data_IF_792403252306
#
_entry.id   IF_792403252306
#
_cell.length_a   1.000
_cell.length_b   1.000
_cell.length_c   1.000
_cell.angle_alpha   90.00
_cell.angle_beta   90.00
_cell.angle_gamma   90.00
#
_symmetry.space_group_name_H-M   'P 1'
#
loop_
_entity.id
_entity.type
_entity.pdbx_description
1 polymer ?
#
# COMPACT_ATOMS: atom_id res chain seq x y z
N UNK A 1 16.94 -3.57 -10.90
CA UNK A 1 17.27 -2.37 -10.75
C UNK A 1 15.66 -1.93 -10.23
N UNK A 2 15.72 -0.94 -9.16
CA UNK A 2 13.89 -0.42 -8.91
C UNK A 2 14.39 0.92 -9.88
N UNK A 3 12.94 1.38 -11.16
CA UNK A 3 13.36 2.87 -11.15
C UNK A 3 12.30 3.79 -10.12
N UNK A 4 12.73 4.50 -9.92
CA UNK A 4 11.34 5.29 -9.07
C UNK A 4 11.32 6.48 -9.71
N UNK A 5 9.85 6.96 -9.94
CA UNK A 5 8.72 7.92 -10.06
C UNK A 5 8.27 8.68 -8.88
N UNK A 6 8.25 9.99 -9.47
CA UNK A 6 7.21 10.23 -8.28
C UNK A 6 6.56 11.68 -8.41
N UNK A 7 5.34 11.96 -8.47
CA UNK A 7 4.30 12.90 -8.64
C UNK A 7 4.85 13.96 -7.07
N UNK A 8 3.97 15.37 -6.68
CA UNK A 8 3.78 16.07 -5.92
C UNK A 8 2.81 15.25 -5.16
N UNK A 9 3.30 15.22 -3.30
CA UNK A 9 2.54 15.11 -2.65
C UNK A 9 1.57 15.91 -2.23
N UNK A 10 0.67 15.86 -1.51
CA UNK A 10 0.15 17.32 -0.67
C UNK A 10 0.54 17.38 -0.01
N UNK A 11 1.09 16.15 1.37
CA UNK A 11 1.72 16.42 2.94
C UNK A 11 2.92 16.18 2.61
N UNK A 12 3.65 17.48 2.95
CA UNK A 12 5.25 16.79 3.26
C UNK A 12 5.81 15.63 4.12
N UNK A 13 5.02 15.11 4.92
CA UNK A 13 5.43 13.64 5.83
C UNK A 13 5.49 12.49 5.05
N UNK A 14 4.20 12.70 3.97
CA UNK A 14 4.15 11.79 2.66
C UNK A 14 5.01 11.75 1.93
N UNK A 15 6.10 12.88 1.54
CA UNK A 15 6.97 12.84 0.61
C UNK A 15 7.89 12.49 1.35
N UNK A 16 8.13 13.04 2.58
CA UNK A 16 9.53 12.76 3.26
C UNK A 16 9.39 10.67 3.76
N UNK A 17 8.15 10.26 3.77
CA UNK A 17 7.80 9.10 3.97
C UNK A 17 8.47 8.37 2.41
N UNK A 18 7.70 8.94 1.93
CA UNK A 18 8.12 7.84 0.15
C UNK A 18 9.78 7.82 -0.14
N UNK A 19 10.33 9.06 0.35
CA UNK A 19 11.72 8.99 0.33
C UNK A 19 12.79 7.71 1.20
N UNK A 20 12.14 7.83 2.26
CA UNK A 20 12.65 6.67 2.73
C UNK A 20 12.09 5.36 2.24
N UNK A 21 10.87 4.94 2.13
CA UNK A 21 10.83 3.82 1.33
C UNK A 21 11.07 3.10 0.41
N UNK A 22 11.48 4.43 -0.44
CA UNK A 22 11.75 4.25 -1.86
C UNK A 22 13.50 3.74 -1.85
N UNK A 23 14.40 4.57 -0.65
CA UNK A 23 15.38 4.18 0.09
C UNK A 23 15.64 2.70 0.26
N UNK A 24 14.81 2.67 1.06
CA UNK A 24 14.97 0.98 1.69
C UNK A 24 14.70 0.20 0.63
N UNK A 25 13.69 0.34 -0.32
CA UNK A 25 13.22 -0.90 -1.33
C UNK A 25 14.21 -1.00 -2.29
N UNK A 26 14.59 0.43 -2.89
CA UNK A 26 16.02 0.18 -3.45
C UNK A 26 16.61 -0.74 -3.78
N UNK A 27 17.55 0.00 -2.09
CA UNK A 27 18.41 -1.28 -1.29
C UNK A 27 18.49 -2.78 -1.55
N UNK A 28 17.11 -3.04 -1.09
CA UNK A 28 16.23 -4.73 -1.13
C UNK A 28 16.44 -5.12 -2.70
N UNK A 29 16.15 -4.15 -3.66
CA UNK A 29 16.17 -4.78 -4.94
C UNK A 29 17.61 -5.19 -5.54
N UNK A 30 18.23 -4.21 -4.93
CA UNK A 30 19.83 -4.10 -5.39
C UNK A 30 20.20 -5.46 -5.02
N UNK A 31 20.36 -5.46 -3.85
CA UNK A 31 20.72 -6.66 -3.15
C UNK A 31 19.89 -8.21 -3.29
N UNK A 32 18.85 -8.53 -3.59
CA UNK A 32 18.35 -9.32 -4.16
C UNK A 32 18.34 -9.63 -5.55
N UNK A 33 19.27 -8.47 -6.59
CA UNK A 33 19.05 -8.77 -8.01
C UNK A 33 17.73 -8.59 -8.50
N UNK A 34 16.72 -7.93 -8.00
CA UNK A 34 15.20 -7.61 -8.55
C UNK A 34 14.92 -6.41 -9.37
N UNK A 35 13.71 -6.31 -10.26
CA UNK A 35 13.95 -5.26 -10.50
C UNK A 35 12.38 -4.81 -10.77
N UNK A 36 11.95 -3.62 -11.13
CA UNK A 36 10.55 -3.31 -10.44
C UNK A 36 10.24 -1.72 -10.82
N UNK A 37 9.53 -0.93 -10.71
CA UNK A 37 8.96 -0.09 -10.80
C UNK A 37 8.02 0.83 -9.77
N UNK A 38 8.50 2.01 -8.98
CA UNK A 38 7.48 2.67 -7.61
C UNK A 38 7.31 3.70 -8.20
N UNK A 39 6.23 4.01 -8.18
CA UNK A 39 5.72 5.08 -8.40
C UNK A 39 4.88 5.91 -7.19
N UNK A 40 5.35 7.37 -7.05
CA UNK A 40 4.98 7.74 -5.54
C UNK A 40 3.65 8.67 -5.86
N UNK A 41 2.72 9.02 -5.44
CA UNK A 41 1.84 9.66 -5.70
C UNK A 41 1.03 9.42 -7.41
N UNK A 42 0.95 8.22 -7.65
CA UNK A 42 0.03 8.19 -9.09
C UNK A 42 -1.19 8.44 -9.06
N UNK A 43 -1.33 9.90 -10.15
CA UNK A 43 -2.20 10.93 -11.04
C UNK A 43 -3.02 9.88 -11.53
N UNK A 44 -4.45 10.01 -11.54
CA UNK A 44 -5.35 8.54 -12.38
C UNK A 44 -6.15 9.91 -12.77
N UNK A 45 -6.15 10.43 -14.37
CA UNK A 45 -6.90 11.42 -14.64
C UNK A 45 -8.57 10.66 -14.76
N UNK A 46 -8.63 9.33 -15.41
CA UNK A 46 -10.09 8.48 -15.60
C UNK A 46 -10.89 8.42 -14.64
N UNK A 47 -10.18 8.40 -13.22
CA UNK A 47 -10.69 8.32 -12.04
C UNK A 47 -10.05 8.94 -10.99
N UNK A 48 -10.48 10.14 -10.81
CA UNK A 48 -9.71 11.56 -9.43
C UNK A 48 -10.02 10.78 -8.10
N UNK A 49 -10.60 9.60 -7.56
CA UNK A 49 -10.73 9.15 -6.66
C UNK A 49 -9.94 8.02 -6.45
N UNK A 50 -9.38 7.42 -7.71
CA UNK A 50 -8.06 6.32 -7.57
C UNK A 50 -6.91 7.73 -6.74
N UNK A 51 -6.96 7.24 -5.45
CA UNK A 51 -5.51 8.31 -4.82
C UNK A 51 -5.15 6.80 -4.01
N UNK A 52 -3.97 6.93 -4.35
CA UNK A 52 -2.92 5.95 -3.84
C UNK A 52 -1.55 6.35 -3.47
N UNK A 53 -0.91 6.34 -2.44
CA UNK A 53 0.50 7.49 -2.14
C UNK A 53 1.76 6.41 -2.23
N UNK A 54 1.34 5.24 -2.40
CA UNK A 54 2.48 4.47 -4.01
C UNK A 54 2.14 3.32 -4.64
N UNK A 55 2.81 3.19 -5.66
CA UNK A 55 2.27 2.30 -6.34
C UNK A 55 3.58 1.40 -6.96
N UNK A 56 3.69 0.07 -6.17
CA UNK A 56 5.06 -0.96 -6.72
C UNK A 56 4.75 -1.91 -8.05
N UNK A 57 5.46 -2.02 -8.99
CA UNK A 57 4.90 -2.94 -9.73
C UNK A 57 6.09 -3.51 -10.31
N UNK A 58 5.91 -4.98 -10.03
CA UNK A 58 7.77 -5.85 -10.50
C UNK A 58 7.01 -7.00 -11.59
N UNK A 59 7.92 -8.16 -11.86
CA UNK A 59 7.50 -9.00 -12.43
C UNK A 59 6.61 -9.76 -11.97
N UNK A 60 6.41 -9.72 -10.56
CA UNK A 60 5.66 -10.92 -9.86
C UNK A 60 4.25 -10.61 -9.13
N UNK A 61 3.96 -9.19 -8.95
CA UNK A 61 3.22 -8.74 -8.15
C UNK A 61 2.72 -6.92 -8.19
N UNK A 62 1.44 -6.64 -8.33
CA UNK A 62 1.38 -4.97 -8.05
C UNK A 62 0.88 -5.03 -6.70
N UNK A 63 1.81 -3.88 -6.43
CA UNK A 63 1.55 -3.43 -4.78
C UNK A 63 0.64 -1.75 -4.56
N UNK A 64 -0.74 -1.90 -4.35
CA UNK A 64 -1.27 -0.53 -3.41
C UNK A 64 -0.77 0.02 -2.47
N UNK A 65 -0.06 0.92 -2.00
CA UNK A 65 0.37 1.31 -0.81
C UNK A 65 -0.03 2.42 -0.42
N UNK A 66 -0.57 2.10 1.51
CA UNK A 66 -1.21 3.77 2.07
C UNK A 66 0.15 3.84 3.20
N UNK A 67 0.18 4.87 3.32
CA UNK A 67 1.36 5.56 4.47
C UNK A 67 0.46 6.43 5.12
N UNK A 68 0.98 5.60 6.71
CA UNK A 68 0.27 6.61 7.76
C UNK A 68 1.43 7.04 8.65
N UNK A 69 0.95 7.65 9.42
CA UNK A 69 1.85 8.76 9.92
C UNK A 69 1.25 8.57 11.62
N UNK A 70 1.71 7.07 12.03
CA UNK A 70 0.92 6.82 13.06
C UNK A 70 2.49 5.92 13.99
N UNK A 71 2.59 5.92 15.36
CA UNK A 71 3.91 5.38 15.90
C UNK A 71 3.08 4.25 17.53
N UNK A 72 4.20 3.66 17.63
CA UNK A 72 3.88 3.27 18.97
C UNK A 72 2.54 1.99 18.93
N UNK A 73 2.06 1.95 20.05
CA UNK A 73 0.77 0.94 20.01
C UNK A 73 -0.01 0.76 18.97
N UNK A 74 -0.62 0.23 18.24
CA UNK A 74 -1.72 0.21 16.93
C UNK A 74 -2.57 -1.00 17.71
N UNK A 75 -3.78 -0.43 17.73
CA UNK A 75 -4.59 -1.28 18.36
C UNK A 75 -5.99 -2.03 16.81
N UNK A 76 -5.94 -3.29 16.02
CA UNK A 76 -6.71 -3.96 15.46
C UNK A 76 -8.06 -4.43 15.51
N UNK A 77 -9.08 -4.23 14.97
CA UNK A 77 -9.95 -4.66 15.55
C UNK A 77 -9.85 -6.34 15.60
N UNK A 78 -11.04 -7.34 16.40
CA UNK A 78 -10.43 -8.41 16.31
C UNK A 78 -11.08 -8.80 14.76
N UNK A 79 -11.34 -10.35 14.73
CA UNK A 79 -11.12 -11.19 13.03
C UNK A 79 -12.39 -11.22 12.81
N UNK A 80 -13.45 -10.96 13.40
CA UNK A 80 -14.55 -11.35 13.03
C UNK A 80 -15.33 -9.54 12.83
N UNK A 81 -14.61 -8.27 13.02
CA UNK A 81 -14.88 -7.09 13.21
C UNK A 81 -13.75 -6.31 12.01
N UNK A 82 -12.90 -7.02 11.50
CA UNK A 82 -11.73 -6.56 11.28
C UNK A 82 -12.03 -5.67 9.79
N UNK A 83 -13.05 -5.91 9.25
CA UNK A 83 -13.31 -4.82 7.75
C UNK A 83 -13.92 -3.36 8.25
N UNK A 84 -15.06 -3.49 9.24
CA UNK A 84 -15.99 -2.50 10.21
C UNK A 84 -14.94 -1.89 11.32
N UNK A 85 -14.34 -2.57 12.12
CA UNK A 85 -13.66 -2.65 13.25
C UNK A 85 -12.73 -1.28 13.63
N UNK A 86 -12.62 -0.02 14.06
CA UNK A 86 -11.88 1.09 14.27
C UNK A 86 -10.45 0.48 14.56
N UNK A 87 -9.57 1.03 14.11
CA UNK A 87 -8.27 0.68 14.11
C UNK A 87 -8.01 2.20 15.26
N UNK A 88 -7.10 1.76 16.10
CA UNK A 88 -6.50 3.04 17.19
C UNK A 88 -5.24 2.86 17.56
N UNK A 89 -4.60 4.32 17.89
CA UNK A 89 -3.67 3.93 18.41
C UNK A 89 -3.52 3.97 20.53
N UNK A 90 -2.41 4.33 20.77
CA UNK A 90 -2.15 3.86 21.98
C UNK A 90 -3.44 4.56 22.91
N UNK A 91 -3.64 5.93 22.38
CA UNK A 91 -4.11 6.64 23.29
C UNK A 91 -6.11 7.26 22.45
N UNK A 92 -6.45 5.75 22.04
CA UNK A 92 -7.62 5.67 21.56
C UNK A 92 -8.20 6.66 20.29
N UNK A 93 -7.12 7.56 19.69
CA UNK A 93 -7.21 8.16 18.83
C UNK A 93 -7.78 6.78 17.33
N UNK A 94 -8.57 7.48 16.58
CA UNK A 94 -9.07 6.44 15.38
C UNK A 94 -7.73 6.83 13.88
N UNK A 95 -7.14 5.75 13.83
CA UNK A 95 -6.55 5.70 12.60
C UNK A 95 -7.34 5.64 11.12
N UNK A 96 -7.70 6.57 10.65
CA UNK A 96 -8.99 6.17 9.20
C UNK A 96 -8.08 5.95 8.17
N UNK A 97 -9.01 5.55 7.32
CA UNK A 97 -8.48 5.33 5.75
C UNK A 97 -9.22 6.42 5.01
N UNK A 98 -8.47 7.68 5.14
CA UNK A 98 -8.80 8.80 4.30
C UNK A 98 -10.28 9.48 4.86
N UNK A 99 -11.38 9.00 3.62
CA UNK A 99 -12.82 8.65 4.58
C UNK A 99 -13.26 7.60 4.76
N UNK A 100 -12.73 6.72 4.53
CA UNK A 100 -13.14 5.33 5.22
C UNK A 100 -12.95 5.23 6.47
N UNK A 101 -13.73 4.06 7.34
CA UNK A 101 -13.60 3.86 8.46
C UNK A 101 -12.06 3.63 9.31
N UNK A 102 -11.80 2.31 8.39
CA UNK A 102 -9.88 2.09 8.57
C UNK A 102 -9.12 2.37 7.33
N UNK A 103 -8.02 1.79 7.43
CA UNK A 103 -7.05 1.60 6.20
C UNK A 103 -7.43 0.64 5.40
N UNK A 104 -8.01 -0.56 6.37
CA UNK A 104 -8.33 -1.68 5.45
C UNK A 104 -9.33 -1.33 4.69
N UNK A 105 -10.20 -0.85 4.54
CA UNK A 105 -11.32 -0.72 3.62
C UNK A 105 -10.67 0.29 2.92
N UNK A 106 -10.27 1.31 3.09
CA UNK A 106 -10.05 2.60 2.19
C UNK A 106 -8.93 1.79 0.56
N UNK A 107 -7.81 0.98 1.43
CA UNK A 107 -7.47 0.14 0.79
C UNK A 107 -8.12 -1.12 -0.05
N UNK A 108 -9.13 -1.58 0.19
CA UNK A 108 -9.85 -2.03 -0.40
C UNK A 108 -10.91 -1.79 -1.45
N UNK A 109 -10.97 -0.27 -1.34
CA UNK A 109 -12.15 0.79 -2.03
C UNK A 109 -10.88 0.70 -3.31
N UNK A 110 -9.53 1.67 -2.57
CA UNK A 110 -8.38 1.43 -4.17
C UNK A 110 -8.36 0.47 -4.47
N UNK A 111 -8.10 -0.56 -4.25
CA UNK A 111 -8.36 -1.76 -4.99
C UNK A 111 -9.04 -2.39 -6.04
N UNK A 112 -10.47 -1.85 -5.91
CA UNK A 112 -11.50 -2.11 -6.46
C UNK A 112 -11.60 -1.14 -7.75
N UNK A 113 -10.92 0.06 -7.47
CA UNK A 113 -10.87 1.64 -8.10
C UNK A 113 -9.74 0.87 -9.54
N UNK A 114 -8.83 0.57 -8.96
CA UNK A 114 -7.48 0.23 -9.21
C UNK A 114 -7.96 -1.15 -11.05
N UNK A 115 -8.72 -2.15 -10.17
CA UNK A 115 -9.08 -2.91 -11.02
C UNK A 115 -9.65 -2.11 -11.92
N UNK A 116 -10.98 -1.64 -11.92
CA UNK A 116 -11.54 -1.42 -12.51
C UNK A 116 -10.67 -0.48 -13.87
N UNK A 117 -10.20 0.53 -13.57
CA UNK A 117 -9.27 1.38 -14.25
C UNK A 117 -8.15 0.57 -15.22
N UNK A 118 -7.91 -0.28 -14.29
CA UNK A 118 -6.57 -1.43 -15.25
C UNK A 118 -7.43 -2.10 -16.27
N UNK A 119 -8.88 -2.30 -16.07
CA UNK A 119 -9.51 -3.38 -16.91
C UNK A 119 -10.02 -2.48 -18.00
N UNK A 120 -10.16 -1.35 -17.84
CA UNK A 120 -10.90 -0.59 -18.67
C UNK A 120 -10.41 0.27 -19.78
N UNK A 121 -9.24 0.76 -19.44
CA UNK A 121 -8.41 2.00 -20.11
C UNK A 121 -6.86 1.27 -19.98
N UNK A 122 -6.10 0.50 -19.29
CA UNK A 122 -4.55 0.30 -19.44
C UNK A 122 -4.56 -1.16 -20.18
N UNK A 123 -5.70 -2.07 -19.83
CA UNK A 123 -5.04 -3.32 -20.21
C UNK A 123 -5.16 -3.44 -21.95
N UNK A 124 -5.85 -2.63 -22.69
CA UNK A 124 -6.12 -2.59 -23.53
C UNK A 124 -4.57 -1.74 -24.84
N UNK A 125 -3.79 -1.73 -23.77
CA UNK A 125 -2.23 -0.82 -23.87
C UNK A 125 -1.39 -1.85 -24.07
N UNK A 126 -1.51 -3.09 -23.35
CA UNK A 126 -0.50 -4.05 -22.73
C UNK A 126 -0.80 -5.05 -23.79
N UNK A 127 0.70 -6.09 -23.93
CA UNK A 127 1.11 -7.45 -25.18
C UNK A 127 -0.11 -8.31 -24.19
N UNK A 128 -0.44 -9.03 -25.17
CA UNK A 128 -0.52 -10.20 -24.07
C UNK A 128 -0.32 -10.96 -22.85
N UNK A 129 1.51 -10.75 -23.36
CA UNK A 129 2.24 -11.50 -21.81
C UNK A 129 2.37 -10.42 -20.63
N UNK A 130 1.69 -9.38 -20.64
CA UNK A 130 2.15 -8.04 -19.77
C UNK A 130 0.84 -7.91 -18.95
N UNK A 131 -0.16 -8.86 -19.65
CA UNK A 131 -1.32 -8.43 -18.54
C UNK A 131 -1.13 -9.43 -17.74
N UNK A 132 -1.82 -8.27 -16.45
CA UNK A 132 -1.69 -9.31 -15.02
C UNK A 132 -3.61 -9.86 -14.16
N UNK A 133 -3.76 -9.84 -13.32
CA UNK A 133 -4.80 -10.38 -13.29
C UNK A 133 -4.89 -9.34 -11.85
N UNK A 134 -5.85 -8.09 -12.00
CA UNK A 134 -5.78 -6.54 -10.59
C UNK A 134 -6.45 -7.30 -9.90
N UNK A 135 -7.09 -8.45 -9.56
CA UNK A 135 -7.39 -9.04 -8.43
C UNK A 135 -6.64 -9.99 -7.54
N UNK A 136 -5.02 -9.67 -8.38
CA UNK A 136 -4.05 -10.11 -7.19
C UNK A 136 -2.88 -9.12 -6.87
N UNK A 137 -3.76 -7.98 -7.03
CA UNK A 137 -2.85 -6.91 -6.32
C UNK A 137 -2.65 -6.75 -5.12
N UNK A 138 -1.75 -6.50 -4.40
CA UNK A 138 -1.85 -7.02 -2.87
C UNK A 138 -1.93 -5.30 -2.16
N UNK A 139 -2.44 -4.96 -1.33
CA UNK A 139 -2.57 -4.12 -0.32
C UNK A 139 -1.65 -3.88 0.72
N UNK A 140 -1.34 -2.77 0.86
CA UNK A 140 -0.12 -2.85 2.08
C UNK A 140 -0.49 -1.32 2.42
N UNK A 141 -0.59 -1.46 3.86
CA UNK A 141 -0.40 -0.18 5.02
C UNK A 141 0.94 0.24 5.20
N UNK A 142 1.59 1.06 5.55
CA UNK A 142 2.95 1.26 5.93
C UNK A 142 2.92 2.26 6.72
N UNK A 143 3.46 1.92 7.70
CA UNK A 143 3.53 2.79 9.02
C UNK A 143 5.03 3.55 9.29
N UNK A 144 5.23 4.86 8.56
CA UNK A 144 6.19 5.63 8.92
C UNK A 144 7.42 5.32 9.81
N UNK A 145 6.84 5.25 11.59
CA UNK A 145 7.90 4.85 12.64
C UNK A 145 7.29 3.75 13.31
N UNK A 146 8.15 2.73 13.93
CA UNK A 146 7.67 1.49 14.32
C UNK A 146 6.98 1.84 15.07
N UNK A 147 5.99 1.04 15.05
CA UNK A 147 4.53 0.40 15.29
C UNK A 147 4.29 -1.16 15.89
N UNK A 148 3.66 -1.55 17.20
CA UNK A 148 3.43 -2.36 17.72
C UNK A 148 1.88 -2.64 17.86
N UNK A 149 2.28 -3.73 16.61
CA UNK A 149 0.61 -4.43 16.44
C UNK A 149 -0.15 -5.06 17.57
N UNK A 150 -0.96 -4.73 17.89
CA UNK A 150 -2.20 -5.70 18.85
C UNK A 150 -3.04 -5.90 18.06
N UNK A 151 -3.58 -7.37 17.99
CA UNK A 151 -4.36 -7.99 17.27
C UNK A 151 -3.66 -8.73 15.98
N UNK A 152 -4.63 -9.15 15.01
CA UNK A 152 -4.41 -9.73 13.96
C UNK A 152 -5.14 -9.72 12.63
N UNK A 153 -4.43 -9.81 11.70
CA UNK A 153 -5.12 -10.18 10.48
C UNK A 153 -5.92 -11.16 10.05
N UNK A 154 -7.13 -11.15 9.50
CA UNK A 154 -7.46 -12.33 9.10
C UNK A 154 -7.26 -13.06 8.37
N UNK A 155 -6.81 -14.69 8.62
CA UNK A 155 -6.06 -15.28 7.64
C UNK A 155 -6.57 -15.28 6.22
N UNK A 156 -8.23 -15.08 5.61
CA UNK A 156 -8.80 -15.14 4.26
C UNK A 156 -7.90 -13.70 3.81
N UNK A 157 -7.63 -12.95 4.58
CA UNK A 157 -7.48 -11.23 3.74
C UNK A 157 -5.59 -11.79 3.92
N UNK A 158 -4.76 -12.15 4.87
CA UNK A 158 -3.65 -12.33 4.82
C UNK A 158 -2.44 -12.68 3.56
N UNK A 159 -3.55 -13.09 2.68
CA UNK A 159 -2.88 -13.42 1.50
C UNK A 159 -2.82 -11.99 -0.01
N UNK A 160 -3.41 -11.33 0.49
CA UNK A 160 -3.25 -9.79 -0.64
C UNK A 160 -3.16 -8.66 0.47
N UNK A 161 -3.35 -8.83 2.00
CA UNK A 161 -3.08 -7.56 2.64
C UNK A 161 -1.89 -7.51 3.96
N UNK A 162 -1.38 -6.57 4.01
CA UNK A 162 0.06 -7.09 4.80
C UNK A 162 -0.22 -5.73 5.29
N UNK A 163 0.65 -5.51 6.93
CA UNK A 163 0.57 -4.54 7.73
C UNK A 163 2.41 -4.36 7.80
N UNK A 164 2.84 -3.26 7.15
CA UNK A 164 4.21 -2.65 7.34
C UNK A 164 4.17 -2.03 8.84
N UNK A 165 4.61 -2.39 10.07
CA UNK A 165 4.86 -1.67 11.09
C UNK A 165 6.44 -1.09 11.57
N UNK A 166 7.23 -1.45 10.68
CA UNK A 166 8.77 -1.12 10.60
C UNK A 166 9.31 -0.93 9.20
N UNK A 167 9.33 -0.32 8.74
CA UNK A 167 9.82 0.43 6.69
C UNK A 167 11.33 -0.53 7.19
N UNK A 168 12.09 -1.32 7.66
CA UNK A 168 13.15 -2.11 7.70
C UNK A 168 12.97 -3.37 7.49
N UNK A 169 11.38 -4.09 7.72
CA UNK A 169 11.15 -5.04 7.38
C UNK A 169 10.37 -4.99 5.90
N UNK A 170 10.40 -4.27 5.17
CA UNK A 170 10.15 -4.37 3.55
C UNK A 170 10.62 -5.81 2.42
N UNK A 171 12.10 -5.99 3.53
CA UNK A 171 12.58 -7.21 3.50
C UNK A 171 12.25 -8.60 2.98
N UNK A 172 11.14 -8.54 3.59
CA UNK A 172 10.48 -10.30 4.08
C UNK A 172 9.14 -10.32 2.95
N UNK A 173 8.71 -8.79 2.32
CA UNK A 173 7.41 -8.92 1.32
C UNK A 173 7.89 -9.05 -0.04
N UNK A 174 9.31 -9.08 -0.31
CA UNK A 174 10.00 -9.38 -1.51
C UNK A 174 10.73 -10.82 -1.34
#
# INVERSE_FOLDING_TARGET
MLEVRKNTYSRNYENTFFREFARHLHKSFVDNGRSGLLIGSPFCEVDERLQIDALLITDQVVCIIDFKNFSGKINLPNEKNFEMGLWTNATGDQIKGGSSINPFIQLKNQKRRFSEVYNKHIQKHLNIGDIFNPNHTVRIVCFQEEAELSGRIPSNEALNFFIIDKINFLEGLL
#
